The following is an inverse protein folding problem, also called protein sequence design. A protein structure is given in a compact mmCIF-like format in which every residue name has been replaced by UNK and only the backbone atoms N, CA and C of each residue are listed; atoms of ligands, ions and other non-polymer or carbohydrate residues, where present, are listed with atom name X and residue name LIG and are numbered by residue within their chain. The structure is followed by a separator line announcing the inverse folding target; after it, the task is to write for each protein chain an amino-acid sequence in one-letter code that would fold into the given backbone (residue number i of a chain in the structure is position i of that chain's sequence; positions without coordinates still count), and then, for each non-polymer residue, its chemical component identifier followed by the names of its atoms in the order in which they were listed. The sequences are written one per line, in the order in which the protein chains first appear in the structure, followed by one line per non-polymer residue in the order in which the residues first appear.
data_IF_025222133219
#
_entry.id   IF_025222133219
#
_cell.length_a   1.000
_cell.length_b   1.000
_cell.length_c   1.000
_cell.angle_alpha   90.00
_cell.angle_beta   90.00
_cell.angle_gamma   90.00
#
_symmetry.space_group_name_H-M   'P 1'
#
loop_
_entity.id
_entity.type
_entity.pdbx_description
1 polymer ?
#
# COMPACT_ATOMS: atom_id res chain seq x y z
N UNK A 1 9.99 16.67 2.40
CA UNK A 1 8.08 16.57 1.74
C UNK A 1 8.12 15.11 1.75
N UNK A 2 7.19 14.74 3.00
CA UNK A 2 6.87 13.25 2.98
C UNK A 2 6.50 12.46 2.22
N UNK A 3 5.43 13.32 1.65
CA UNK A 3 4.32 13.08 -0.07
C UNK A 3 5.52 12.32 -0.88
N UNK A 4 6.24 13.66 -1.54
CA UNK A 4 7.36 13.66 -2.67
C UNK A 4 8.35 12.50 -2.44
N UNK A 5 8.88 12.09 -1.46
CA UNK A 5 9.68 10.93 -0.60
C UNK A 5 9.15 9.66 -0.93
N UNK A 6 7.73 9.11 -0.16
CA UNK A 6 7.32 8.24 -0.28
C UNK A 6 6.37 7.98 -1.80
N UNK A 7 6.17 8.94 -2.64
CA UNK A 7 5.66 8.98 -4.09
C UNK A 7 6.84 8.54 -4.98
N UNK A 8 8.06 9.30 -4.66
CA UNK A 8 9.40 8.81 -5.16
C UNK A 8 10.32 7.51 -5.21
N UNK A 9 9.78 6.45 -3.86
CA UNK A 9 10.23 5.57 -3.62
C UNK A 9 9.44 4.94 -4.33
N UNK A 10 8.05 4.91 -4.18
CA UNK A 10 7.25 3.57 -4.72
C UNK A 10 7.30 4.14 -6.51
N UNK A 11 7.80 4.95 -7.32
CA UNK A 11 7.95 5.34 -8.27
C UNK A 11 9.17 4.27 -8.89
N UNK A 12 10.24 4.21 -7.66
CA UNK A 12 11.11 2.97 -7.63
C UNK A 12 11.52 1.55 -7.60
N UNK A 13 10.03 1.73 -6.78
CA UNK A 13 9.93 0.40 -6.55
C UNK A 13 9.07 -0.72 -6.94
N UNK A 14 7.69 0.24 -7.25
CA UNK A 14 6.53 -0.77 -7.42
C UNK A 14 7.04 -1.11 -9.51
N UNK A 15 6.00 -1.78 -9.83
CA UNK A 15 6.27 -1.94 -11.13
C UNK A 15 5.23 -1.10 -11.92
N UNK A 16 5.16 -0.67 -13.06
CA UNK A 16 4.44 0.24 -13.54
C UNK A 16 2.77 0.16 -13.89
N UNK A 17 2.51 -1.20 -13.53
CA UNK A 17 1.00 -1.61 -13.54
C UNK A 17 -0.01 -1.46 -12.18
N UNK A 18 1.41 -1.45 -11.28
CA UNK A 18 0.94 -1.29 -9.66
C UNK A 18 0.07 -0.25 -8.81
N UNK A 19 -0.87 -0.82 -8.24
CA UNK A 19 -1.58 0.50 -7.78
C UNK A 19 -1.43 0.30 -6.28
N UNK A 20 -0.99 1.99 -5.98
CA UNK A 20 -0.80 2.05 -4.42
C UNK A 20 -1.77 3.18 -3.99
N UNK A 21 -2.35 2.75 -2.52
CA UNK A 21 -2.62 3.22 -1.68
C UNK A 21 -2.24 4.46 -0.42
N UNK A 22 -2.71 5.32 -0.26
CA UNK A 22 -2.18 6.44 0.02
C UNK A 22 -2.95 6.79 1.34
N UNK A 23 -2.30 6.49 2.33
CA UNK A 23 -3.52 6.93 3.71
C UNK A 23 -3.10 8.64 3.84
N UNK A 24 -4.23 9.28 3.37
CA UNK A 24 -3.75 10.85 4.19
C UNK A 24 -4.83 11.64 3.49
N UNK A 25 -5.34 12.46 3.62
CA UNK A 25 -6.31 13.30 3.57
C UNK A 25 -5.96 13.92 2.87
N UNK A 26 -7.24 14.11 1.68
CA UNK A 26 -7.43 14.98 0.55
C UNK A 26 -5.84 15.12 -0.35
N UNK A 27 -4.83 15.12 0.53
CA UNK A 27 -3.49 15.23 -0.78
C UNK A 27 -2.92 14.23 -1.51
N UNK A 28 -3.43 14.46 -2.90
CA UNK A 28 -2.94 13.87 -4.29
C UNK A 28 -1.38 13.90 -4.28
N UNK A 29 -0.89 14.33 -4.25
CA UNK A 29 0.80 14.79 -4.28
C UNK A 29 1.56 13.34 -4.30
N UNK A 30 1.35 12.35 -3.25
CA UNK A 30 2.17 11.45 -2.99
C UNK A 30 1.88 10.59 -4.53
N UNK A 31 0.61 10.32 -4.62
CA UNK A 31 -0.05 9.35 -5.96
C UNK A 31 0.72 10.26 -7.04
N UNK A 32 0.85 11.53 -7.37
CA UNK A 32 1.56 12.54 -8.30
C UNK A 32 2.70 12.06 -8.43
N UNK A 33 3.60 12.02 -7.85
CA UNK A 33 5.55 11.91 -7.31
C UNK A 33 5.47 10.16 -7.93
N UNK A 34 4.16 9.46 -7.70
CA UNK A 34 4.54 7.77 -7.87
C UNK A 34 4.54 7.56 -8.93
N UNK A 35 4.44 8.08 -10.01
CA UNK A 35 3.33 8.08 -11.72
C UNK A 35 3.00 6.88 -11.58
N UNK A 36 2.20 6.22 -10.64
CA UNK A 36 1.26 4.82 -10.46
C UNK A 36 -0.18 5.61 -10.25
N UNK A 37 -1.20 4.15 -10.85
CA UNK A 37 -2.26 4.43 -10.60
C UNK A 37 -2.34 4.74 -8.66
N UNK A 38 -3.26 5.39 -8.51
CA UNK A 38 -3.38 5.06 -6.67
C UNK A 38 -5.11 5.56 -6.47
N UNK A 39 -5.27 5.33 -5.32
CA UNK A 39 -6.51 5.89 -4.71
C UNK A 39 -5.98 6.68 -2.71
N UNK A 40 -6.72 7.28 -2.98
CA UNK A 40 -6.64 7.60 -1.04
C UNK A 40 -7.20 7.35 -0.37
N UNK A 41 -6.38 6.38 0.89
CA UNK A 41 -7.38 5.11 1.82
C UNK A 41 -8.29 6.18 2.54
N UNK A 42 -10.02 6.17 2.97
CA UNK A 42 -10.64 6.77 3.57
C UNK A 42 -10.69 7.76 2.91
N UNK A 43 -11.10 8.57 1.69
CA UNK A 43 -11.03 9.83 2.02
C UNK A 43 -12.56 9.70 1.14
N UNK A 44 -13.31 10.47 1.61
CA UNK A 44 -14.86 10.74 1.74
C UNK A 44 -15.87 10.15 0.05
N UNK A 45 -15.75 8.98 -0.07
CA UNK A 45 -17.11 8.09 -0.92
C UNK A 45 -17.57 7.39 -0.86
N UNK A 46 -16.58 6.19 -0.20
CA UNK A 46 -17.07 4.75 -0.34
C UNK A 46 -17.13 3.96 1.36
N UNK A 47 -15.26 4.91 1.56
CA UNK A 47 -15.22 4.22 2.94
C UNK A 47 -15.05 4.74 4.74
N UNK A 48 -15.00 6.36 4.14
CA UNK A 48 -14.56 7.30 5.19
C UNK A 48 -13.30 6.77 6.02
N UNK A 49 -13.24 7.56 7.36
CA UNK A 49 -12.26 6.96 8.36
C UNK A 49 -12.52 6.26 9.06
N UNK A 50 -12.07 4.98 9.57
CA UNK A 50 -12.33 3.76 10.24
C UNK A 50 -12.64 4.05 11.40
N UNK A 51 -13.75 3.72 12.62
CA UNK A 51 -13.79 4.40 13.70
C UNK A 51 -13.21 3.21 14.48
N UNK A 52 -12.38 2.20 13.85
CA UNK A 52 -11.73 0.88 14.70
C UNK A 52 -10.70 0.18 13.85
N UNK A 53 -10.16 -0.54 14.75
CA UNK A 53 -9.07 -1.76 13.77
C UNK A 53 -10.04 -2.53 12.88
N UNK A 54 -11.03 -2.82 13.32
CA UNK A 54 -11.69 -3.96 12.48
C UNK A 54 -12.26 -3.22 11.31
N UNK A 55 -12.91 -2.21 11.24
CA UNK A 55 -13.04 -1.17 10.03
C UNK A 55 -11.82 -0.78 9.24
N UNK A 56 -10.68 -0.49 9.73
CA UNK A 56 -9.31 -0.42 9.04
C UNK A 56 -9.08 -1.25 8.23
N UNK A 57 -9.04 -2.53 8.98
CA UNK A 57 -8.70 -4.06 8.51
C UNK A 57 -9.45 -4.52 6.91
N UNK A 58 -11.32 -3.84 7.14
CA UNK A 58 -12.11 -4.53 6.48
C UNK A 58 -11.96 -4.10 5.33
N UNK A 59 -11.99 -2.62 5.19
CA UNK A 59 -11.60 -1.70 4.57
C UNK A 59 -10.34 -1.60 3.53
N UNK A 60 -9.33 -1.97 4.78
CA UNK A 60 -7.72 -2.74 3.87
C UNK A 60 -8.28 -3.63 2.77
N UNK A 61 -8.69 -4.50 3.01
CA UNK A 61 -8.63 -5.59 2.34
C UNK A 61 -9.58 -5.75 1.31
N UNK A 62 -10.93 -4.90 1.40
CA UNK A 62 -11.64 -4.39 0.14
C UNK A 62 -10.89 -3.40 -0.72
N UNK A 63 -9.78 -3.05 -0.48
CA UNK A 63 -8.95 -2.25 -1.67
C UNK A 63 -7.90 -3.31 -2.11
N UNK A 64 -7.38 -4.14 -1.28
CA UNK A 64 -6.32 -5.07 -1.84
C UNK A 64 -7.03 -5.97 -2.75
N UNK A 65 -8.38 -6.36 -3.01
CA UNK A 65 -9.32 -6.83 -3.22
C UNK A 65 -9.79 -6.61 -5.03
N UNK A 66 -9.93 -4.99 -4.81
CA UNK A 66 -9.48 -4.04 -6.10
C UNK A 66 -8.30 -3.94 -6.75
N UNK A 67 -7.53 -4.53 -6.72
CA UNK A 67 -5.85 -4.98 -7.44
C UNK A 67 -4.87 -3.94 -6.28
N UNK A 68 -4.75 -3.35 -4.91
CA UNK A 68 -4.20 -2.61 -4.25
C UNK A 68 -2.85 -3.37 -4.15
N UNK A 69 -1.92 -2.89 -4.41
CA UNK A 69 -0.28 -3.70 -4.41
C UNK A 69 0.38 -2.74 -3.22
N UNK A 70 0.65 -1.42 -3.12
CA UNK A 70 0.99 -0.70 -1.62
C UNK A 70 0.03 -0.30 -0.86
N UNK A 71 0.34 0.21 0.22
CA UNK A 71 -0.14 0.96 1.42
C UNK A 71 1.17 1.55 1.66
N UNK A 72 0.84 3.05 1.80
CA UNK A 72 1.57 4.15 1.93
C UNK A 72 0.77 5.12 3.17
N UNK A 73 2.10 5.08 4.41
CA UNK A 73 1.77 5.71 5.38
C UNK A 73 2.57 7.10 5.19
N UNK A 74 2.85 8.32 5.39
CA UNK A 74 3.61 9.51 5.73
C UNK A 74 3.55 9.37 7.07
N UNK A 75 4.68 10.51 7.40
CA UNK A 75 4.49 11.31 9.03
C UNK A 75 3.58 11.68 9.33
N UNK A 76 2.61 12.48 8.43
CA UNK A 76 1.24 12.49 8.74
C UNK A 76 -0.16 11.66 9.11
N UNK A 77 0.39 10.54 9.30
CA UNK A 77 -0.57 9.46 8.90
C UNK A 77 0.31 8.04 10.17
N UNK A 78 1.08 7.99 9.91
CA UNK A 78 1.71 6.35 10.57
C UNK A 78 1.43 6.73 11.99
N UNK A 79 0.85 7.51 12.59
CA UNK A 79 0.30 7.55 13.73
C UNK A 79 -1.09 6.15 13.96
N UNK A 80 -1.62 6.33 12.99
CA UNK A 80 -2.59 4.81 12.50
C UNK A 80 -1.80 3.49 13.52
N UNK A 81 -0.58 3.04 12.72
CA UNK A 81 -0.19 2.32 13.43
C UNK A 81 -0.16 2.27 14.88
N UNK A 82 0.20 3.12 15.70
CA UNK A 82 0.17 3.51 16.79
C UNK A 82 -1.68 2.94 17.62
N UNK A 83 -2.46 4.06 16.96
CA UNK A 83 -3.60 4.24 17.48
C UNK A 83 -4.30 3.12 17.38
N UNK A 84 -4.31 2.39 15.93
CA UNK A 84 -5.09 1.10 15.48
C UNK A 84 -4.37 -0.04 15.95
N UNK A 85 -4.04 -0.24 16.93
CA UNK A 85 -2.70 -1.25 17.67
C UNK A 85 -3.09 -2.86 16.46
N UNK A 86 -4.42 -3.21 16.81
CA UNK A 86 -4.51 -4.48 15.71
C UNK A 86 -4.35 -4.71 14.60
N UNK A 87 -5.16 -3.08 14.16
CA UNK A 87 -4.87 -3.18 12.57
C UNK A 87 -2.76 -3.18 12.05
N UNK A 88 -1.91 -2.68 12.53
CA UNK A 88 -0.90 -3.07 12.76
C UNK A 88 -0.14 -4.21 13.13
N UNK A 89 -0.72 -4.95 14.04
CA UNK A 89 -0.58 -6.05 14.25
C UNK A 89 -1.06 -7.19 13.45
N UNK A 90 -2.59 -6.77 12.18
CA UNK A 90 -2.98 -7.68 11.13
C UNK A 90 -2.11 -7.36 10.11
N UNK A 91 -1.19 -5.84 9.81
CA UNK A 91 -0.46 -5.76 8.58
C UNK A 91 1.06 -6.69 9.02
N UNK A 92 1.59 -6.63 10.42
CA UNK A 92 2.96 -6.99 10.44
C UNK A 92 2.21 -8.82 10.21
N UNK A 93 1.69 -8.86 10.18
CA UNK A 93 1.45 -10.45 10.63
C UNK A 93 1.28 -11.17 9.41
N UNK A 94 0.84 -10.17 8.35
CA UNK A 94 0.34 -10.63 6.75
C UNK A 94 0.60 -10.28 5.89
N UNK A 95 1.82 -9.08 5.90
CA UNK A 95 2.42 -8.04 5.23
C UNK A 95 3.20 -7.73 5.21
N UNK A 96 4.33 -7.53 3.69
CA UNK A 96 6.17 -7.15 4.15
C UNK A 96 5.92 -6.02 4.23
N UNK A 97 6.48 -4.98 5.04
CA UNK A 97 6.70 -4.23 5.42
C UNK A 97 8.10 -3.70 4.71
N UNK A 98 8.44 -3.39 3.40
CA UNK A 98 9.07 -2.82 2.38
C UNK A 98 9.98 -1.56 3.01
N UNK A 99 9.65 -0.80 3.46
CA UNK A 99 10.73 0.04 3.79
C UNK A 99 9.94 1.03 4.74
N UNK A 100 10.66 1.56 5.56
CA UNK A 100 10.64 2.84 6.67
C UNK A 100 11.87 3.60 7.11
N UNK A 101 11.24 5.22 7.12
CA UNK A 101 12.31 5.84 7.49
C UNK A 101 11.02 6.88 7.98
N UNK A 102 11.49 7.98 8.55
CA UNK A 102 11.10 9.25 9.29
C UNK A 102 10.19 9.50 8.56
N UNK A 103 9.90 10.01 7.66
CA UNK A 103 9.02 10.34 6.32
C UNK A 103 7.80 9.43 5.86
N UNK A 104 7.79 8.33 5.60
CA UNK A 104 6.92 7.44 5.27
C UNK A 104 7.03 5.62 5.91
N UNK A 105 5.80 4.74 5.85
CA UNK A 105 6.43 3.33 5.81
C UNK A 105 5.49 2.97 4.62
N UNK A 106 6.11 1.87 4.07
CA UNK A 106 5.58 1.04 2.71
C UNK A 106 4.75 -0.26 3.21
N UNK A 107 4.26 -0.72 2.65
CA UNK A 107 4.02 -2.17 2.95
C UNK A 107 3.31 -3.12 1.57
N UNK A 108 3.94 -4.26 1.02
CA UNK A 108 3.37 -4.89 -0.01
C UNK A 108 2.24 -5.63 0.40
N UNK A 109 1.35 -5.37 0.19
CA UNK A 109 -0.06 -6.02 -0.10
C UNK A 109 -0.03 -7.68 -0.58
N UNK A 110 0.81 -7.75 -1.88
CA UNK A 110 1.01 -9.24 -2.35
C UNK A 110 1.24 -10.16 -1.70
N UNK A 111 1.78 -10.27 -0.65
CA UNK A 111 2.45 -11.48 0.25
C UNK A 111 1.32 -11.80 0.99
N UNK A 112 0.45 -13.11 1.53
CA UNK A 112 0.12 -13.38 2.79
C UNK A 112 1.33 -14.63 3.14
N UNK A 113 1.98 -13.40 4.09
CA UNK A 113 2.99 -14.22 4.44
C UNK A 113 2.57 -15.65 5.35
N UNK A 114 1.62 -15.87 5.62
CA UNK A 114 1.44 -17.23 6.34
C UNK A 114 1.19 -18.13 4.76
N UNK A 115 0.60 -17.51 3.52
CA UNK A 115 0.58 -18.57 2.40
C UNK A 115 1.64 -18.85 1.89
N UNK A 116 2.50 -19.79 2.60
CA UNK A 116 3.38 -20.12 1.87
C UNK A 116 3.18 -21.49 1.29
N UNK A 117 2.65 -21.44 -0.14
CA UNK A 117 2.77 -22.65 -1.24
C UNK A 117 1.65 -21.71 -2.26
N UNK A 118 2.44 -20.61 -3.47
CA UNK A 118 1.71 -20.44 -4.28
C UNK A 118 3.54 -20.23 -5.51
N UNK A 119 3.47 -21.35 -5.93
CA UNK A 119 4.22 -21.28 -7.57
C UNK A 119 5.32 -19.97 -8.16
N UNK A 120 6.16 -20.17 -7.85
CA UNK A 120 6.94 -18.95 -9.47
C UNK A 120 6.20 -19.02 -10.54
N UNK A 121 5.58 -18.02 -10.78
CA UNK A 121 5.69 -17.37 -12.14
C UNK A 121 6.72 -16.78 -12.07
N UNK A 122 7.81 -17.12 -13.01
CA UNK A 122 8.65 -16.64 -13.79
C UNK A 122 8.04 -15.96 -14.76
N UNK A 123 8.33 -14.87 -15.82
CA UNK A 123 7.91 -14.10 -16.54
C UNK A 123 8.16 -15.13 -17.90
N UNK A 124 7.58 -15.42 -18.74
CA UNK A 124 7.85 -16.30 -19.95
C UNK A 124 8.76 -15.30 -20.96
N UNK A 125 9.56 -16.15 -21.38
CA UNK A 125 10.15 -15.27 -21.97
C UNK A 125 9.50 -15.33 -23.46
N UNK A 126 9.14 -14.05 -24.17
CA UNK A 126 8.46 -14.02 -25.60
C UNK A 126 9.26 -14.62 -26.58
N UNK A 127 9.27 -15.42 -27.69
CA UNK A 127 9.91 -15.82 -28.50
C UNK A 127 9.80 -14.17 -30.00
N UNK A 128 11.26 -14.21 -29.97
CA UNK A 128 11.59 -13.38 -31.20
C UNK A 128 11.62 -13.85 -32.34
N UNK A 129 10.72 -13.78 -33.20
CA UNK A 129 10.92 -14.74 -34.55
C UNK A 129 11.34 -13.29 -35.20
N UNK A 130 13.16 -13.04 -35.81
CA UNK A 130 13.52 -13.18 -36.78
C UNK A 130 14.73 -13.49 -37.72
#
# INVERSE_FOLDING_TARGET
MPQYNAGREIDRIAPPSALAVFVVQGDSSGIYYSKRKGWHAFDDSDWGEPLDSKQAINALEKLRKRGARYLVFTQYTVWWLDYYEDFRKYLDSRYSRMRQTADYVIFDLTGDLNGGTANGISPASAPTVQ
#
